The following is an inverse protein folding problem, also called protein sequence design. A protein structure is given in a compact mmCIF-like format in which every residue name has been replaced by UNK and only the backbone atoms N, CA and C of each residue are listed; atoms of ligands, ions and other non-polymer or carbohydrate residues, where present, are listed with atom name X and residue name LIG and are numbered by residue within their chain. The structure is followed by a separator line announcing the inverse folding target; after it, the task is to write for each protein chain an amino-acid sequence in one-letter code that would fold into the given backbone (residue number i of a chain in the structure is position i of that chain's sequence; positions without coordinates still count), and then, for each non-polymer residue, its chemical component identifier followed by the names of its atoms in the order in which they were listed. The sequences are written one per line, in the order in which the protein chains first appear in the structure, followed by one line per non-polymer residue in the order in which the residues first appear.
data_IF_000233617665
#
_entry.id   IF_000233617665
#
_cell.length_a   1.000
_cell.length_b   1.000
_cell.length_c   1.000
_cell.angle_alpha   90.00
_cell.angle_beta   90.00
_cell.angle_gamma   90.00
#
_symmetry.space_group_name_H-M   'P 1'
#
loop_
_entity.id
_entity.type
_entity.pdbx_description
1 polymer ?
#
# COMPACT_ATOMS: atom_id res chain seq x y z
N UNK A 1 30.94 0.42 32.19
CA UNK A 1 30.47 0.88 31.12
C UNK A 1 31.04 0.07 29.60
N UNK A 2 29.66 -0.90 29.67
CA UNK A 2 29.60 -1.73 28.44
C UNK A 2 29.16 -0.73 27.37
N UNK A 3 29.85 -1.02 26.21
CA UNK A 3 29.90 -0.51 25.05
C UNK A 3 28.79 -0.37 24.39
N UNK A 4 27.88 0.08 23.78
CA UNK A 4 26.42 -0.33 22.88
C UNK A 4 26.70 -1.54 21.64
N UNK A 5 26.06 -2.28 22.08
CA UNK A 5 26.07 -3.65 20.51
C UNK A 5 25.42 -2.70 19.57
N UNK A 6 26.41 -2.38 18.33
CA UNK A 6 25.92 -2.74 17.17
C UNK A 6 25.48 -3.57 16.80
N UNK A 7 24.40 -4.09 16.63
CA UNK A 7 23.91 -5.27 15.83
C UNK A 7 24.04 -5.03 14.08
N UNK A 8 24.68 -5.26 13.27
CA UNK A 8 25.21 -5.46 12.28
C UNK A 8 24.15 -5.86 11.30
N UNK A 9 22.89 -4.84 11.04
CA UNK A 9 22.02 -5.12 10.37
C UNK A 9 22.37 -5.89 8.88
N UNK A 10 23.23 -5.94 8.18
CA UNK A 10 24.16 -7.02 7.71
C UNK A 10 24.07 -8.07 7.83
N UNK A 11 24.68 -8.62 8.89
CA UNK A 11 24.46 -9.94 9.63
C UNK A 11 23.49 -10.35 9.89
N UNK A 12 22.40 -10.06 9.99
CA UNK A 12 20.62 -10.21 10.31
C UNK A 12 19.77 -10.82 8.88
N UNK A 13 20.81 -10.00 7.40
CA UNK A 13 20.42 -10.77 6.06
C UNK A 13 20.72 -12.50 5.97
N UNK A 14 21.84 -12.91 6.39
CA UNK A 14 21.64 -14.56 6.48
C UNK A 14 21.51 -15.66 7.24
N UNK A 15 20.51 -14.88 8.14
CA UNK A 15 20.13 -16.08 9.26
C UNK A 15 18.13 -16.17 9.11
N UNK A 16 17.73 -15.24 7.97
CA UNK A 16 16.55 -15.61 7.70
C UNK A 16 15.96 -15.74 6.57
N UNK A 17 16.99 -15.87 5.48
CA UNK A 17 16.69 -16.54 4.60
C UNK A 17 15.19 -17.23 4.27
N UNK A 18 14.14 -17.56 4.09
CA UNK A 18 13.22 -18.00 3.73
C UNK A 18 13.31 -17.53 2.43
N UNK A 19 12.76 -18.74 1.23
CA UNK A 19 12.93 -18.12 -0.01
C UNK A 19 12.01 -17.22 -0.41
N UNK A 20 12.39 -15.68 -0.05
CA UNK A 20 11.69 -14.95 -0.58
C UNK A 20 12.06 -14.27 -1.91
N UNK A 21 11.73 -14.60 -2.78
CA UNK A 21 12.13 -14.09 -4.39
C UNK A 21 12.31 -12.43 -4.31
N UNK A 22 13.12 -11.93 -3.63
CA UNK A 22 13.39 -10.29 -3.44
C UNK A 22 13.05 -9.67 -4.72
N UNK A 23 12.01 -8.15 -4.70
CA UNK A 23 12.07 -8.30 -6.19
C UNK A 23 13.16 -6.77 -6.16
N UNK A 24 14.06 -7.25 -6.72
CA UNK A 24 15.48 -6.48 -7.66
C UNK A 24 15.16 -5.18 -7.79
N UNK A 25 14.11 -4.33 -8.21
CA UNK A 25 13.30 -3.64 -9.20
C UNK A 25 12.14 -3.17 -8.26
N UNK A 26 11.90 -2.59 -7.56
CA UNK A 26 11.12 -1.58 -7.00
C UNK A 26 10.90 -0.56 -8.38
N UNK A 27 9.61 0.13 -8.84
CA UNK A 27 9.69 1.81 -9.54
C UNK A 27 9.28 2.43 -8.44
N UNK A 28 10.15 3.49 -7.92
CA UNK A 28 10.15 4.53 -7.27
C UNK A 28 9.82 5.89 -7.74
N UNK A 29 8.89 6.82 -7.89
CA UNK A 29 9.08 7.74 -7.95
C UNK A 29 9.38 8.98 -7.20
N UNK A 30 10.46 10.11 -7.26
CA UNK A 30 10.65 10.67 -6.39
C UNK A 30 10.52 12.39 -6.38
N UNK A 31 10.15 13.05 -5.65
CA UNK A 31 9.48 14.28 -5.65
C UNK A 31 9.58 15.02 -4.46
N UNK A 32 10.19 15.98 -4.52
CA UNK A 32 10.61 17.04 -3.31
C UNK A 32 11.70 16.72 -2.83
N UNK A 33 12.69 17.91 -2.10
CA UNK A 33 13.58 17.87 -1.61
C UNK A 33 13.73 18.50 -0.07
N UNK A 34 12.48 18.22 0.59
CA UNK A 34 12.79 17.70 2.39
C UNK A 34 13.69 16.75 2.83
N UNK A 35 14.12 17.40 4.06
CA UNK A 35 14.93 16.25 5.20
C UNK A 35 14.41 15.47 5.07
N UNK A 36 13.07 15.41 5.54
CA UNK A 36 11.83 14.07 5.78
C UNK A 36 11.41 12.86 4.81
N UNK A 37 11.78 12.20 4.96
CA UNK A 37 11.43 11.08 4.04
C UNK A 37 10.15 10.80 4.14
N UNK A 38 9.43 10.70 2.87
CA UNK A 38 7.76 10.02 2.78
C UNK A 38 7.63 9.21 1.61
N UNK A 39 7.00 7.88 2.34
CA UNK A 39 6.76 6.74 1.43
C UNK A 39 5.32 7.07 1.34
N UNK A 40 4.76 6.44 -0.07
CA UNK A 40 3.35 6.48 -0.49
C UNK A 40 3.05 5.33 -0.98
N UNK A 41 2.42 4.13 -0.84
CA UNK A 41 2.00 2.29 -1.27
C UNK A 41 0.37 2.37 -1.24
N UNK A 42 0.31 2.34 -2.49
CA UNK A 42 -1.11 2.42 -3.48
C UNK A 42 -2.11 1.34 -2.77
N UNK A 43 -3.16 0.64 -3.65
CA UNK A 43 -3.95 -0.13 -3.16
C UNK A 43 -3.65 -0.78 -3.97
N UNK A 44 -4.37 -2.13 -3.68
CA UNK A 44 -4.70 -2.77 -5.47
C UNK A 44 -5.64 -2.72 -6.81
N UNK A 45 -4.49 -3.14 -7.49
CA UNK A 45 -4.33 -2.38 -8.76
C UNK A 45 -4.40 -1.40 -9.37
N UNK A 46 -3.60 -0.20 -8.43
CA UNK A 46 -2.92 0.82 -8.21
C UNK A 46 -1.76 1.23 -9.01
N UNK A 47 -1.43 2.28 -8.86
CA UNK A 47 0.15 2.71 -9.08
C UNK A 47 0.72 3.93 -8.24
N UNK A 48 1.76 4.06 -8.15
CA UNK A 48 2.55 5.09 -7.52
C UNK A 48 1.72 6.66 -7.90
N UNK A 49 1.21 6.84 -9.24
CA UNK A 49 0.35 8.00 -9.51
C UNK A 49 -1.10 8.24 -8.49
N UNK A 50 -1.76 7.13 -7.75
CA UNK A 50 -2.91 6.99 -7.44
C UNK A 50 -3.19 7.76 -5.66
N UNK A 51 -1.58 8.05 -5.35
CA UNK A 51 -1.55 8.94 -3.98
C UNK A 51 -1.07 10.42 -4.84
N UNK A 52 -1.09 10.68 -5.75
CA UNK A 52 -0.05 12.07 -6.30
C UNK A 52 -0.57 13.26 -5.71
N UNK A 53 -1.88 13.45 -5.11
CA UNK A 53 -2.53 14.25 -4.73
C UNK A 53 -1.45 14.76 -3.41
N UNK A 54 -1.41 13.46 -2.21
CA UNK A 54 -0.66 13.54 -1.41
C UNK A 54 0.66 13.40 -1.77
N UNK A 55 1.42 13.38 -2.63
CA UNK A 55 2.78 13.74 -3.20
C UNK A 55 2.93 14.91 -3.35
N UNK A 56 1.70 15.92 -4.11
CA UNK A 56 1.75 16.99 -4.38
C UNK A 56 1.55 17.98 -3.53
N UNK A 57 0.97 17.70 -2.63
CA UNK A 57 0.99 18.59 -1.15
C UNK A 57 2.07 18.18 -0.05
N UNK A 58 2.39 17.21 -0.12
CA UNK A 58 4.43 16.95 1.03
C UNK A 58 5.31 16.91 0.06
N UNK A 59 5.01 17.00 -0.89
CA UNK A 59 6.46 17.51 -1.41
C UNK A 59 7.27 19.09 -1.30
N UNK A 60 6.39 19.44 -0.45
CA UNK A 60 6.93 21.02 -0.09
C UNK A 60 7.86 20.83 1.06
N UNK A 61 7.41 19.88 1.81
CA UNK A 61 8.68 19.89 3.11
C UNK A 61 9.25 18.43 3.08
N UNK A 62 8.72 17.34 2.44
CA UNK A 62 8.60 15.96 2.44
C UNK A 62 10.11 15.61 0.92
N UNK A 63 11.01 14.56 0.71
CA UNK A 63 11.50 13.92 -0.08
C UNK A 63 10.31 12.64 -0.33
N UNK A 64 9.76 12.97 -1.29
CA UNK A 64 8.21 11.84 -1.34
C UNK A 64 8.96 10.70 -2.21
N UNK A 65 8.64 9.42 -1.55
CA UNK A 65 8.48 8.34 -2.92
C UNK A 65 7.53 7.71 -2.82
N UNK A 66 7.02 7.85 -3.92
CA UNK A 66 5.54 6.93 -4.56
C UNK A 66 5.94 5.99 -5.04
N UNK A 67 6.04 4.69 -4.58
CA UNK A 67 5.95 3.38 -5.36
C UNK A 67 4.99 2.72 -5.78
N UNK A 68 5.80 1.94 -6.85
CA UNK A 68 4.76 0.68 -7.36
C UNK A 68 5.29 -0.40 -7.00
N UNK A 69 4.07 -1.01 -6.09
CA UNK A 69 3.98 -2.21 -5.37
C UNK A 69 4.42 -3.09 -6.44
N UNK A 70 5.10 -4.22 -5.58
CA UNK A 70 5.41 -5.26 -6.56
C UNK A 70 3.93 -5.68 -7.53
N UNK A 71 3.87 -6.61 -8.66
CA UNK A 71 3.25 -6.61 -9.03
C UNK A 71 2.66 -5.90 -9.81
N UNK A 72 2.58 -4.14 -9.57
CA UNK A 72 1.98 -3.19 -9.99
C UNK A 72 2.52 -2.71 -10.94
N UNK A 73 2.26 -1.51 -11.51
CA UNK A 73 2.82 -0.40 -12.31
C UNK A 73 3.92 -0.85 -13.80
N UNK A 74 5.13 -0.66 -12.55
CA UNK A 74 6.43 -0.83 -13.78
C UNK A 74 7.60 -1.44 -12.41
N UNK A 75 7.02 -2.18 -11.75
CA UNK A 75 8.04 -2.50 -10.69
C UNK A 75 7.36 -4.16 -11.07
N UNK A 76 8.97 -5.14 -10.37
CA UNK A 76 8.65 -6.39 -11.00
C UNK A 76 7.96 -7.39 -10.79
N UNK A 77 7.38 -8.26 -11.24
CA UNK A 77 6.59 -9.70 -10.89
C UNK A 77 6.64 -10.33 -9.96
N UNK A 78 6.27 -10.61 -9.35
CA UNK A 78 6.71 -11.80 -8.35
C UNK A 78 6.14 -13.14 -7.99
N UNK A 79 7.07 -14.49 -8.45
CA UNK A 79 6.14 -15.75 -8.46
C UNK A 79 5.48 -16.05 -6.97
N UNK A 80 5.72 -15.58 -5.73
CA UNK A 80 4.80 -15.40 -4.64
C UNK A 80 4.04 -14.52 -3.95
N UNK A 81 3.59 -13.52 -4.43
CA UNK A 81 2.94 -12.40 -3.83
C UNK A 81 2.40 -12.82 -2.77
N UNK A 82 2.77 -11.76 -1.84
CA UNK A 82 1.85 -11.58 -0.36
C UNK A 82 2.33 -10.62 0.08
N UNK A 83 1.72 -10.14 1.24
CA UNK A 83 1.96 -8.76 2.33
C UNK A 83 2.88 -8.04 2.51
N UNK A 84 3.63 -10.02 3.15
CA UNK A 84 5.05 -10.00 3.94
C UNK A 84 6.13 -9.81 2.78
N UNK A 85 5.52 -10.59 1.28
CA UNK A 85 6.82 -10.03 0.36
C UNK A 85 7.05 -8.99 -0.25
N UNK A 86 5.68 -8.10 -0.27
CA UNK A 86 5.69 -6.26 -0.62
C UNK A 86 6.51 -5.94 0.04
N UNK A 87 5.77 -5.79 1.67
CA UNK A 87 6.53 -5.19 2.91
C UNK A 87 8.69 -5.34 2.99
N UNK A 88 8.37 -6.64 2.63
CA UNK A 88 10.17 -7.23 2.44
C UNK A 88 10.75 -6.22 1.62
N UNK A 89 10.16 -6.31 0.20
CA UNK A 89 10.74 -5.82 -1.15
C UNK A 89 10.61 -4.22 -0.94
N UNK A 90 9.68 -3.44 0.11
CA UNK A 90 10.00 -1.74 0.35
C UNK A 90 10.84 -1.56 1.10
N UNK A 91 11.23 -2.89 2.41
CA UNK A 91 12.01 -2.64 3.35
C UNK A 91 13.84 -2.59 2.88
N UNK A 92 13.99 -3.82 1.74
CA UNK A 92 14.77 -3.88 0.75
C UNK A 92 15.22 -2.16 -0.02
N UNK A 93 14.26 -2.11 -0.44
CA UNK A 93 14.16 -0.76 -1.35
C UNK A 93 15.13 -0.05 -0.84
N UNK A 94 14.09 0.49 0.60
CA UNK A 94 14.68 1.46 1.53
C UNK A 94 15.80 1.47 2.04
N UNK A 95 16.68 0.26 2.20
CA UNK A 95 17.89 0.39 3.11
C UNK A 95 19.12 0.29 1.96
N UNK A 96 19.02 0.02 0.69
CA UNK A 96 19.23 -0.26 -0.65
C UNK A 96 19.43 1.55 -1.34
N UNK A 97 18.93 2.26 -1.03
CA UNK A 97 18.67 3.55 -0.75
C UNK A 97 18.90 4.30 0.29
N UNK A 98 19.95 4.17 1.10
CA UNK A 98 20.34 4.80 2.18
C UNK A 98 19.60 5.21 3.23
N UNK A 99 18.08 4.73 3.04
CA UNK A 99 16.82 5.59 4.08
C UNK A 99 16.84 5.09 4.99
N UNK A 100 17.32 5.30 6.45
CA UNK A 100 17.40 4.57 7.33
C UNK A 100 15.93 4.85 8.15
N UNK A 101 14.92 5.83 7.85
CA UNK A 101 13.45 5.73 8.55
C UNK A 101 13.02 6.91 7.70
N UNK A 102 11.70 6.76 7.89
CA UNK A 102 10.66 7.68 6.96
C UNK A 102 9.46 7.16 7.40
N UNK A 103 8.39 8.62 7.21
CA UNK A 103 7.03 7.98 7.67
C UNK A 103 6.22 7.12 6.28
N UNK A 104 5.08 6.74 6.52
CA UNK A 104 4.76 6.06 5.69
C UNK A 104 3.44 6.02 5.62
N UNK A 105 2.68 6.02 4.26
CA UNK A 105 1.28 6.03 4.25
C UNK A 105 0.86 5.31 3.11
N UNK A 106 -0.16 4.51 3.65
CA UNK A 106 -0.72 3.25 3.16
C UNK A 106 -1.78 3.21 2.84
N UNK A 107 -2.92 2.85 1.59
CA UNK A 107 -3.98 2.95 1.01
C UNK A 107 -4.55 1.37 0.76
N UNK A 108 -5.54 0.92 1.87
CA UNK A 108 -6.18 -0.28 0.97
C UNK A 108 -4.78 -1.41 1.87
N UNK A 109 -4.45 -2.21 0.32
CA UNK A 109 -3.32 -3.07 0.11
C UNK A 109 -2.00 -2.56 0.62
N UNK A 110 -1.98 -1.35 0.13
CA UNK A 110 -0.74 -0.26 0.65
C UNK A 110 -0.42 -0.14 1.89
N UNK A 111 -1.76 -0.39 2.61
CA UNK A 111 -2.08 -0.01 4.54
C UNK A 111 -1.77 -1.18 4.80
N UNK A 112 -2.01 -2.41 4.56
CA UNK A 112 -1.48 -3.64 4.77
C UNK A 112 0.39 -3.89 4.86
N UNK A 113 0.83 -3.51 3.24
CA UNK A 113 2.22 -3.47 3.13
C UNK A 113 2.80 -2.51 4.73
N UNK A 114 2.36 -1.25 4.50
CA UNK A 114 2.78 -0.32 5.61
C UNK A 114 2.77 -1.06 6.91
N UNK A 115 1.79 -1.42 7.46
CA UNK A 115 1.34 -1.84 8.60
C UNK A 115 2.16 -3.16 8.72
N UNK A 116 2.62 -4.46 7.50
CA UNK A 116 3.56 -5.09 8.14
C UNK A 116 5.32 -4.85 7.82
N UNK A 117 5.12 -4.01 6.79
CA UNK A 117 6.24 -3.02 7.34
C UNK A 117 7.07 -2.52 8.42
N UNK A 118 6.05 -1.74 8.70
CA UNK A 118 6.25 -1.37 10.45
C UNK A 118 6.41 -2.56 11.88
N UNK A 119 5.97 -3.60 11.57
CA UNK A 119 5.88 -4.32 12.28
C UNK A 119 7.11 -5.11 12.29
N UNK A 120 8.04 -5.89 11.03
CA UNK A 120 8.90 -6.40 10.77
C UNK A 120 10.01 -5.81 10.65
N UNK A 121 9.77 -4.18 10.11
CA UNK A 121 11.38 -3.62 10.68
C UNK A 121 10.81 -2.13 11.10
N UNK A 122 10.98 -1.98 12.27
CA UNK A 122 9.62 -1.09 13.48
C UNK A 122 11.21 0.27 12.95
N UNK A 123 12.44 -0.22 12.98
CA UNK A 123 13.33 1.16 12.67
C UNK A 123 13.15 1.92 11.78
N UNK A 124 12.90 1.32 10.33
CA UNK A 124 12.51 2.21 9.21
C UNK A 124 11.38 3.14 9.68
N UNK A 125 10.33 2.64 10.71
CA UNK A 125 8.84 3.04 9.96
C UNK A 125 8.96 4.43 11.45
N UNK A 126 9.24 5.78 11.10
CA UNK A 126 8.90 6.89 11.57
C UNK A 126 7.12 7.21 12.14
N UNK A 127 6.66 7.49 11.50
CA UNK A 127 5.53 7.69 12.22
C UNK A 127 4.47 7.00 10.49
N UNK A 128 3.40 6.33 10.66
CA UNK A 128 2.08 5.03 10.38
C UNK A 128 1.01 6.17 9.81
N UNK A 129 0.75 6.25 8.52
CA UNK A 129 -0.74 6.64 8.25
C UNK A 129 -1.50 5.30 7.24
N UNK A 130 -2.62 5.12 7.52
CA UNK A 130 -3.13 3.73 7.22
C UNK A 130 -4.53 4.29 6.66
N UNK A 131 -4.94 4.52 5.35
CA UNK A 131 -6.05 4.91 5.19
C UNK A 131 -6.80 3.62 4.43
N UNK A 132 -7.71 4.03 5.17
CA UNK A 132 -8.99 2.64 5.21
C UNK A 132 -9.15 1.37 4.98
N UNK A 133 -7.93 0.59 6.19
CA UNK A 133 -7.95 -0.85 6.02
C UNK A 133 -7.66 -1.27 7.87
N UNK A 134 -7.92 -2.32 8.01
CA UNK A 134 -7.48 -2.93 9.27
C UNK A 134 -6.37 -3.99 8.76
N UNK A 135 -6.18 -4.11 9.81
CA UNK A 135 -4.66 -5.50 9.92
C UNK A 135 -5.78 -6.62 10.38
N UNK A 136 -6.89 -7.16 9.52
CA UNK A 136 -7.39 -8.20 9.77
C UNK A 136 -7.67 -9.15 8.28
N UNK A 137 -8.57 -10.31 8.55
CA UNK A 137 -8.59 -11.00 7.31
C UNK A 137 -9.77 -10.52 6.92
N UNK A 138 -9.60 -10.39 5.51
CA UNK A 138 -11.26 -10.12 4.76
C UNK A 138 -11.78 -10.85 4.09
N UNK A 139 -13.32 -11.25 3.22
CA UNK A 139 -13.61 -12.24 2.34
C UNK A 139 -13.55 -11.97 1.07
N UNK A 140 -13.56 -12.68 0.12
CA UNK A 140 -13.41 -12.05 -1.53
C UNK A 140 -14.17 -11.05 -1.86
N UNK A 141 -13.71 -10.25 -1.93
CA UNK A 141 -14.98 -9.29 -2.60
C UNK A 141 -15.12 -8.42 -3.69
N UNK A 142 -13.52 -8.83 -4.31
CA UNK A 142 -13.40 -8.17 -6.21
C UNK A 142 -13.35 -9.49 -7.25
N UNK A 143 -14.16 -10.51 -7.08
CA UNK A 143 -14.21 -11.03 -8.06
C UNK A 143 -14.89 -11.24 -9.00
N UNK A 144 -15.92 -10.05 -9.13
CA UNK A 144 -16.69 -9.09 -9.94
C UNK A 144 -15.45 -8.57 -10.92
N UNK A 145 -14.37 -7.92 -10.07
CA UNK A 145 -13.50 -6.82 -10.76
C UNK A 145 -12.40 -7.79 -11.32
N UNK A 146 -11.84 -8.88 -11.18
CA UNK A 146 -10.86 -10.05 -11.35
C UNK A 146 -11.97 -10.31 -12.76
N UNK A 147 -13.21 -10.61 -13.05
CA UNK A 147 -13.96 -11.62 -14.21
C UNK A 147 -14.27 -9.80 -15.16
N UNK A 148 -14.57 -9.02 -14.70
CA UNK A 148 -14.51 -8.02 -15.84
C UNK A 148 -12.95 -7.35 -16.22
N UNK A 149 -11.53 -7.43 -15.24
CA UNK A 149 -10.29 -7.38 -15.85
C UNK A 149 -10.13 -8.37 -17.04
N UNK A 150 -10.43 -9.79 -17.22
CA UNK A 150 -10.38 -10.91 -18.24
C UNK A 150 -10.94 -10.48 -19.31
N UNK A 151 -12.38 -9.86 -18.98
CA UNK A 151 -13.61 -9.71 -20.04
C UNK A 151 -12.97 -8.68 -21.03
N UNK A 152 -12.13 -7.69 -20.60
CA UNK A 152 -11.21 -6.38 -21.06
C UNK A 152 -10.36 -7.44 -22.14
N UNK A 153 -9.22 -8.27 -21.69
CA UNK A 153 -8.25 -8.61 -22.52
C UNK A 153 -8.62 -9.95 -23.12
N UNK A 154 -10.27 -10.88 -22.49
CA UNK A 154 -10.57 -11.46 -23.78
C UNK A 154 -11.31 -10.73 -24.59
N UNK A 155 -11.85 -9.95 -25.01
CA UNK A 155 -12.45 -9.30 -26.10
C UNK A 155 -11.74 -7.90 -26.93
N UNK A 156 -10.04 -8.07 -26.27
CA UNK A 156 -9.24 -7.36 -27.08
C UNK A 156 -9.12 -6.07 -27.49
N UNK A 157 -9.96 -5.16 -26.85
CA UNK A 157 -10.39 -4.08 -26.99
C UNK A 157 -9.24 -2.97 -27.40
N UNK A 158 -9.65 -2.28 -28.12
CA UNK A 158 -8.32 -0.91 -28.53
C UNK A 158 -8.22 0.22 -27.70
N UNK A 159 -9.07 0.49 -27.06
CA UNK A 159 -9.43 1.61 -26.40
C UNK A 159 -9.70 1.59 -25.56
N UNK A 160 -9.49 2.80 -24.47
CA UNK A 160 -10.06 2.83 -22.72
C UNK A 160 -11.37 2.98 -22.87
N UNK A 161 -12.13 3.44 -23.99
CA UNK A 161 -14.08 3.74 -24.20
C UNK A 161 -13.73 1.98 -23.97
N UNK A 162 -13.90 1.36 -25.19
CA UNK A 162 -14.38 0.43 -25.44
C UNK A 162 -14.30 -0.68 -24.46
N UNK A 163 -12.87 -0.31 -23.45
CA UNK A 163 -12.37 -1.19 -21.74
C UNK A 163 -13.67 -0.64 -20.98
N UNK A 164 -14.01 0.77 -20.45
CA UNK A 164 -15.05 0.75 -20.15
C UNK A 164 -16.42 0.41 -20.04
N UNK A 165 -17.04 0.58 -21.51
CA UNK A 165 -18.18 -0.51 -21.71
C UNK A 165 -17.86 -1.98 -21.25
N UNK A 166 -16.93 -2.58 -21.63
CA UNK A 166 -16.58 -4.01 -20.75
C UNK A 166 -16.58 -4.13 -19.72
N UNK A 167 -15.98 -3.14 -18.74
CA UNK A 167 -15.71 -3.63 -17.39
C UNK A 167 -16.84 -3.20 -16.59
N UNK A 168 -18.03 -1.82 -17.41
CA UNK A 168 -19.29 -1.59 -16.28
C UNK A 168 -20.20 -2.12 -16.08
N UNK A 169 -20.45 -3.72 -16.71
CA UNK A 169 -21.41 -4.41 -16.47
C UNK A 169 -21.29 -5.31 -15.65
N UNK A 170 -19.93 -5.44 -15.32
CA UNK A 170 -19.39 -6.06 -13.74
C UNK A 170 -19.33 -5.70 -12.60
N UNK A 171 -19.46 -4.16 -12.88
CA UNK A 171 -18.90 -3.35 -11.30
C UNK A 171 -19.94 -2.87 -10.79
N UNK A 172 -20.22 -2.45 -9.29
CA UNK A 172 -21.45 -1.95 -8.74
C UNK A 172 -21.19 -0.51 -9.09
N UNK A 173 -20.02 0.12 -9.21
CA UNK A 173 -19.75 1.31 -9.18
C UNK A 173 -18.97 2.00 -10.48
N UNK A 174 -19.61 2.56 -10.95
CA UNK A 174 -18.99 2.92 -12.45
C UNK A 174 -17.68 3.75 -11.83
N UNK A 175 -16.88 4.46 -11.29
CA UNK A 175 -15.67 4.61 -10.32
C UNK A 175 -15.01 3.52 -10.41
N UNK A 176 -15.08 2.74 -10.28
CA UNK A 176 -14.18 1.83 -10.08
C UNK A 176 -13.56 1.07 -11.66
N UNK A 177 -14.73 1.32 -12.37
CA UNK A 177 -13.93 1.34 -13.92
C UNK A 177 -12.76 2.15 -14.15
N UNK A 178 -13.17 3.55 -14.05
CA UNK A 178 -12.44 4.70 -14.32
C UNK A 178 -11.24 4.57 -12.97
N UNK A 179 -11.00 3.90 -12.48
CA UNK A 179 -9.85 3.84 -11.19
C UNK A 179 -9.36 2.52 -12.11
N UNK A 180 -9.72 1.36 -12.28
CA UNK A 180 -9.11 0.52 -13.26
C UNK A 180 -7.95 1.05 -14.12
N UNK A 181 -8.89 1.41 -15.24
CA UNK A 181 -8.34 2.23 -16.35
C UNK A 181 -7.58 3.06 -16.12
N UNK A 182 -7.13 3.67 -14.96
CA UNK A 182 -5.79 4.21 -14.51
C UNK A 182 -4.64 3.84 -15.00
N UNK A 183 -4.79 1.76 -14.88
CA UNK A 183 -3.71 1.36 -14.94
C UNK A 183 -3.36 1.17 -16.16
N UNK A 184 -4.36 1.26 -17.02
CA UNK A 184 -4.73 0.43 -18.55
C UNK A 184 -3.67 0.98 -19.93
N UNK A 185 -2.79 0.39 -20.30
CA UNK A 185 -2.32 0.83 -21.81
C UNK A 185 -2.33 0.24 -22.96
N UNK A 186 -1.98 0.61 -23.90
CA UNK A 186 -1.99 0.09 -24.79
C UNK A 186 -0.91 -0.86 -25.75
N UNK A 187 -1.04 -1.93 -25.65
CA UNK A 187 0.29 -3.23 -25.95
C UNK A 187 0.65 -2.86 -27.19
N UNK A 188 1.43 -3.41 -27.44
CA UNK A 188 2.31 -4.20 -29.23
C UNK A 188 1.79 -4.22 -29.85
N UNK A 189 0.48 -5.15 -29.70
CA UNK A 189 -0.57 -5.62 -30.66
C UNK A 189 -1.48 -4.40 -30.60
N UNK A 190 -2.35 -3.15 -30.23
CA UNK A 190 -3.04 -2.26 -30.09
C UNK A 190 -4.27 -2.82 -29.40
N UNK A 191 -4.12 -3.60 -28.70
CA UNK A 191 -5.23 -4.23 -27.72
C UNK A 191 -4.82 -3.61 -26.21
N UNK A 192 -5.65 -3.52 -25.12
CA UNK A 192 -5.39 -3.13 -24.04
C UNK A 192 -4.92 -4.21 -22.99
N UNK A 193 -3.82 -3.82 -22.42
CA UNK A 193 -2.91 -4.59 -21.65
C UNK A 193 -3.07 -3.68 -20.18
N UNK A 194 -3.65 -4.64 -18.87
CA UNK A 194 -3.15 -4.02 -17.56
C UNK A 194 -1.66 -3.59 -17.43
N UNK A 195 -0.99 -2.59 -16.41
CA UNK A 195 0.05 -2.30 -15.85
C UNK A 195 0.23 -3.04 -14.70
N UNK A 196 -0.41 -4.22 -14.18
CA UNK A 196 -0.24 -5.10 -13.03
C UNK A 196 -0.17 -6.85 -13.34
N UNK A 197 0.32 -7.64 -12.97
CA UNK A 197 0.08 -8.88 -12.87
C UNK A 197 -1.36 -9.13 -12.36
N UNK A 198 -2.12 -9.57 -13.61
CA UNK A 198 -3.66 -9.87 -13.31
C UNK A 198 -3.66 -11.38 -12.73
N UNK A 199 -2.89 -12.33 -13.40
CA UNK A 199 -2.63 -14.14 -13.11
C UNK A 199 -2.34 -14.24 -11.78
N UNK A 200 -0.98 -13.43 -11.26
CA UNK A 200 -0.25 -13.30 -10.23
C UNK A 200 -1.24 -13.07 -9.02
N UNK A 201 -1.74 -11.68 -9.17
CA UNK A 201 -2.73 -10.99 -7.89
C UNK A 201 -3.64 -12.11 -7.51
N UNK A 202 -4.39 -12.58 -8.63
CA UNK A 202 -5.33 -12.97 -8.74
C UNK A 202 -5.39 -14.56 -7.76
N UNK A 203 -3.94 -15.15 -7.81
CA UNK A 203 -3.18 -16.59 -7.73
C UNK A 203 -3.61 -16.02 -6.37
N UNK A 204 -2.42 -14.62 -5.96
CA UNK A 204 -2.15 -14.32 -4.40
C UNK A 204 -3.14 -14.16 -3.95
N UNK A 205 -4.32 -13.61 -4.37
CA UNK A 205 -5.61 -12.99 -3.57
C UNK A 205 -6.08 -13.15 -2.42
N UNK A 206 -6.11 -14.35 -2.01
CA UNK A 206 -6.66 -14.83 -0.55
C UNK A 206 -5.20 -14.48 0.61
N UNK A 207 -3.97 -14.35 -0.03
CA UNK A 207 -3.03 -14.20 0.88
C UNK A 207 -3.14 -12.37 0.87
N UNK A 208 -2.80 -11.65 -0.01
CA UNK A 208 -3.35 -10.31 0.59
C UNK A 208 -4.26 -10.11 0.90
N UNK A 209 -5.44 -10.65 1.11
CA UNK A 209 -6.89 -10.52 2.23
C UNK A 209 -6.31 -11.14 3.65
N UNK A 210 -5.29 -11.90 3.63
CA UNK A 210 -5.49 -12.14 5.37
C UNK A 210 -4.79 -11.28 6.14
N UNK A 211 -5.10 -11.29 7.68
CA UNK A 211 -4.64 -10.68 8.30
C UNK A 211 -3.45 -10.68 8.30
N UNK A 212 -2.74 -8.96 9.01
CA UNK A 212 -1.54 -8.81 9.49
C UNK A 212 -0.82 -9.78 10.55
N UNK A 213 0.30 -10.02 10.61
CA UNK A 213 0.96 -11.61 11.19
C UNK A 213 2.36 -10.70 11.38
N UNK A 214 2.80 -10.52 12.32
CA UNK A 214 4.55 -10.27 12.43
C UNK A 214 5.66 -11.08 12.23
N UNK A 215 6.22 -10.95 11.46
CA UNK A 215 7.46 -12.09 11.17
C UNK A 215 8.07 -13.00 12.38
N UNK A 216 7.82 -12.39 13.48
CA UNK A 216 8.47 -13.17 14.68
C UNK A 216 7.59 -13.29 15.21
N UNK A 217 7.13 -14.36 16.49
CA UNK A 217 6.00 -14.93 17.25
C UNK A 217 6.63 -14.04 18.40
N UNK A 218 5.86 -13.15 19.05
CA UNK A 218 6.15 -12.64 20.20
C UNK A 218 6.90 -11.35 20.39
N UNK A 219 6.65 -10.87 18.79
CA UNK A 219 7.55 -9.04 18.74
C UNK A 219 6.36 -8.39 19.57
N UNK A 220 7.25 -7.27 20.28
CA UNK A 220 6.65 -6.14 20.72
C UNK A 220 5.42 -5.46 20.01
N UNK A 221 4.65 -5.06 20.55
CA UNK A 221 3.33 -4.28 19.43
C UNK A 221 4.32 -2.64 18.91
N UNK A 222 3.88 -2.71 17.76
CA UNK A 222 5.11 -1.16 17.13
C UNK A 222 4.98 -0.04 18.38
N UNK A 223 5.36 0.84 18.95
CA UNK A 223 5.63 1.82 19.42
C UNK A 223 5.66 3.28 19.35
N UNK A 224 5.75 3.36 18.03
CA UNK A 224 5.48 4.47 17.01
C UNK A 224 4.24 5.27 16.96
N UNK A 225 3.57 6.21 16.91
CA UNK A 225 2.49 6.62 16.13
C UNK A 225 1.82 6.51 15.06
N UNK A 226 0.69 5.95 14.99
CA UNK A 226 0.19 5.28 14.09
C UNK A 226 -1.15 6.20 14.12
N UNK A 227 -2.04 6.24 12.47
CA UNK A 227 -3.07 7.35 12.54
C UNK A 227 -3.83 6.25 11.68
N UNK A 228 -4.90 5.43 11.30
CA UNK A 228 -5.95 5.77 10.94
C UNK A 228 -6.67 6.25 10.27
N UNK A 229 -6.90 6.75 9.23
CA UNK A 229 -8.17 7.34 9.15
C UNK A 229 -9.40 6.21 8.40
N UNK A 230 -10.48 6.13 8.28
CA UNK A 230 -11.24 5.62 7.83
C UNK A 230 -12.31 6.25 7.37
N UNK A 231 -12.88 5.99 6.12
CA UNK A 231 -14.28 6.59 5.55
C UNK A 231 -15.83 6.02 6.25
N UNK A 232 -16.44 7.01 6.61
CA UNK A 232 -17.57 6.43 7.15
C UNK A 232 -18.94 6.08 6.62
N UNK A 233 -18.50 6.11 4.95
CA UNK A 233 -19.65 5.19 4.39
C UNK A 233 -18.55 3.61 3.48
N UNK A 234 -17.69 3.21 4.73
CA UNK A 234 -16.61 2.30 4.01
C UNK A 234 -16.77 0.94 5.43
N UNK A 235 -17.15 -0.01 5.12
CA UNK A 235 -16.69 -1.20 5.42
C UNK A 235 -15.63 -1.83 5.76
N UNK A 236 -14.74 -1.00 5.31
CA UNK A 236 -13.00 -2.16 5.20
C UNK A 236 -12.66 -1.93 7.48
N UNK A 237 -12.77 -0.34 7.60
CA UNK A 237 -12.68 -0.49 9.36
C UNK A 237 -14.18 -0.07 9.90
N UNK A 238 -14.21 -1.09 11.23
CA UNK A 238 -15.22 -0.53 11.68
C UNK A 238 -14.96 -0.79 13.28
N UNK A 239 -15.60 -0.08 14.29
CA UNK A 239 -15.12 -0.08 15.98
C UNK A 239 -14.65 -1.53 16.18
N UNK A 240 -14.86 -2.39 16.03
CA UNK A 240 -14.99 -3.71 15.93
C UNK A 240 -13.24 -4.37 15.86
N UNK A 241 -12.65 -3.76 15.11
CA UNK A 241 -11.85 -3.31 14.68
C UNK A 241 -10.30 -2.80 15.72
N UNK A 242 -10.78 -2.50 16.56
CA UNK A 242 -10.09 -1.90 17.83
C UNK A 242 -9.05 -2.51 18.53
N UNK A 243 -9.32 -3.93 19.02
CA UNK A 243 -8.75 -4.97 19.59
C UNK A 243 -7.59 -5.56 18.72
N UNK A 244 -7.94 -5.48 17.24
CA UNK A 244 -6.78 -6.13 16.49
C UNK A 244 -6.18 -4.94 15.80
N UNK A 245 -6.11 -3.58 16.20
CA UNK A 245 -5.13 -2.53 15.80
C UNK A 245 -4.20 -2.89 17.34
N UNK A 246 -5.25 -2.43 18.26
CA UNK A 246 -4.34 -2.16 19.96
C UNK A 246 -2.82 -3.07 20.04
N UNK A 247 -3.82 -4.62 19.89
CA UNK A 247 -2.87 -5.79 20.21
C UNK A 247 -1.09 -5.47 19.25
N UNK A 248 -1.48 -5.10 18.25
CA UNK A 248 -0.40 -4.81 17.34
C UNK A 248 0.34 -3.17 17.23
N UNK A 249 -0.31 -2.68 17.27
CA UNK A 249 -0.24 -0.75 17.44
C UNK A 249 -0.21 -0.40 18.68
N UNK A 250 0.86 -0.41 19.43
CA UNK A 250 0.84 0.62 21.45
C UNK A 250 0.12 2.16 21.01
N UNK A 251 0.29 2.61 20.12
CA UNK A 251 -0.43 4.05 19.59
C UNK A 251 -0.51 4.67 18.40
N UNK A 252 -2.12 4.12 18.67
CA UNK A 252 -3.04 4.37 17.28
C UNK A 252 -4.49 5.23 17.73
N UNK A 253 -4.52 6.10 17.00
CA UNK A 253 -5.52 6.75 16.53
C UNK A 253 -6.21 6.58 15.30
N UNK A 254 -7.47 6.39 15.61
CA UNK A 254 -8.84 5.68 14.60
C UNK A 254 -9.46 7.62 14.32
N UNK A 255 -9.11 7.95 13.07
CA UNK A 255 -10.08 8.99 12.90
C UNK A 255 -11.25 8.53 11.51
N UNK A 256 -12.51 9.08 11.76
CA UNK A 256 -13.45 9.08 10.36
C UNK A 256 -13.35 10.42 10.08
N UNK A 257 -13.31 9.73 8.28
CA UNK A 257 -13.28 11.09 7.83
C UNK A 257 -14.88 11.08 6.99
N UNK A 258 -16.02 11.97 7.37
CA UNK A 258 -17.29 12.06 7.19
C UNK A 258 -17.42 12.40 5.86
N UNK A 259 -18.30 11.61 5.42
CA UNK A 259 -18.50 11.39 3.49
C UNK A 259 -18.16 10.73 2.97
N UNK A 260 -16.86 10.54 3.22
CA UNK A 260 -15.89 9.75 2.57
C UNK A 260 -16.44 7.94 2.59
N UNK A 261 -16.17 7.41 1.69
CA UNK A 261 -15.94 6.05 1.33
C UNK A 261 -14.37 5.51 1.06
N UNK A 262 -14.01 4.33 0.32
CA UNK A 262 -12.95 3.70 0.18
C UNK A 262 -12.08 4.97 0.04
N UNK A 263 -12.09 5.27 -1.11
CA UNK A 263 -11.52 6.23 -1.96
C UNK A 263 -11.31 7.52 -0.58
N UNK A 264 -11.39 7.86 0.53
CA UNK A 264 -11.24 9.54 0.85
C UNK A 264 -10.06 10.20 0.88
N UNK A 265 -9.45 9.59 0.58
CA UNK A 265 -7.97 10.37 0.35
C UNK A 265 -8.17 11.20 -1.45
N UNK A 266 -9.11 10.73 -2.41
CA UNK A 266 -9.30 11.51 -3.47
C UNK A 266 -11.09 12.15 -3.31
N UNK A 267 -12.12 11.21 -2.41
CA UNK A 267 -13.48 11.56 -1.94
C UNK A 267 -13.41 13.13 -0.87
N UNK A 268 -12.74 12.84 0.04
CA UNK A 268 -12.18 14.17 0.88
C UNK A 268 -11.28 14.13 0.98
N UNK A 269 -9.99 14.75 -0.19
CA UNK A 269 -8.68 15.20 -0.13
C UNK A 269 -8.12 16.40 1.02
N UNK A 270 -8.76 17.31 0.85
CA UNK A 270 -8.34 18.27 1.78
C UNK A 270 -8.64 17.66 3.33
N UNK A 271 -9.44 17.32 3.78
CA UNK A 271 -9.84 16.24 5.34
C UNK A 271 -8.77 15.82 5.39
N UNK A 272 -8.59 14.72 4.73
CA UNK A 272 -7.45 13.68 4.62
C UNK A 272 -5.62 14.27 5.17
N UNK A 273 -5.42 15.36 3.82
CA UNK A 273 -3.96 16.35 4.03
C UNK A 273 -4.04 17.06 4.98
N UNK A 274 -5.14 17.25 5.65
CA UNK A 274 -5.20 18.14 7.25
C UNK A 274 -4.73 17.14 7.92
N UNK A 275 -5.84 16.28 8.12
CA UNK A 275 -5.49 15.87 9.28
C UNK A 275 -3.53 14.77 9.22
N UNK A 276 -3.54 14.43 7.97
CA UNK A 276 -2.01 13.96 7.86
C UNK A 276 -1.19 14.68 8.33
N UNK A 277 -1.35 16.32 8.02
CA UNK A 277 -0.08 16.97 8.50
C UNK A 277 -0.51 17.06 9.89
N UNK A 278 -1.69 17.29 10.91
CA UNK A 278 -1.57 17.64 11.72
C UNK A 278 -0.60 16.55 12.42
N UNK A 279 -0.92 15.18 12.23
CA UNK A 279 -0.13 14.12 12.41
C UNK A 279 1.35 13.96 12.67
N UNK A 280 1.65 14.40 11.43
CA UNK A 280 3.47 14.75 11.52
C UNK A 280 3.35 15.22 11.96
N UNK A 281 3.01 16.67 12.55
CA UNK A 281 3.46 18.05 13.10
C UNK A 281 3.38 17.62 14.44
N UNK A 282 2.53 17.01 14.85
CA UNK A 282 2.89 16.58 16.39
C UNK A 282 3.47 16.48 16.98
N UNK A 283 4.20 17.06 18.08
CA UNK A 283 4.90 16.79 19.20
C UNK A 283 5.12 15.14 19.39
N UNK A 284 6.15 14.19 19.89
CA UNK A 284 6.24 12.96 20.08
C UNK A 284 5.54 12.94 21.75
#
# INVERSE_FOLDING_TARGET
MIPPVIIDLYALRDANKGDFEVAENLHVKVSGEGVSNLVLLHGLFGSANNLGQLARVFKEDHRVFSVDLPDHGKSAWLTDASVEAYSEAVATWLCDNDIKQCRVIGHSLGGKVAMQLALDHPSLVERLVVLDIAPVSYPSRHDNVFSALRAVLAEKVSSRAEAKAVLTPFLDEPRVADFLLTSARVGEDGSIEWRFNLEGLQSAYKKILGAIIPAVKGTEAFSRPMLVLRGELSDYVSDDHGAQFSSLFSKVDVVTVSGAGHWLHQEEAEVVQKAVRQFFDAAE
#
